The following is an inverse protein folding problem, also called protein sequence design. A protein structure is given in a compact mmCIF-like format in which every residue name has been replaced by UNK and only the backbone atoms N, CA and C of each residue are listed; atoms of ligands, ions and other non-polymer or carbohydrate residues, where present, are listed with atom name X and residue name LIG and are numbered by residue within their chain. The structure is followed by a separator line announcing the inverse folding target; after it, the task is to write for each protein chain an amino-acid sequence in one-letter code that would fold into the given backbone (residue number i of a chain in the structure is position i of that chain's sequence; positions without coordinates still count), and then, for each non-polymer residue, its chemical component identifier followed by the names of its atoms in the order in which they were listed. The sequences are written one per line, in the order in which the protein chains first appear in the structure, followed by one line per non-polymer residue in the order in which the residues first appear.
data_IF_443059980414
#
_entry.id   IF_443059980414
#
_cell.length_a   1.000
_cell.length_b   1.000
_cell.length_c   1.000
_cell.angle_alpha   90.00
_cell.angle_beta   90.00
_cell.angle_gamma   90.00
#
_symmetry.space_group_name_H-M   'P 1'
#
loop_
_entity.id
_entity.type
_entity.pdbx_description
1 polymer ?
#
# COMPACT_ATOMS: atom_id res chain seq x y z
N UNK A 1 5.64 27.17 23.47
CA UNK A 1 4.90 25.72 23.30
C UNK A 1 4.87 25.31 21.36
N UNK A 2 5.58 24.38 21.02
CA UNK A 2 5.26 24.68 19.54
C UNK A 2 3.97 23.79 19.07
N UNK A 3 3.03 24.52 18.37
CA UNK A 3 1.92 24.13 17.88
C UNK A 3 1.87 22.68 16.74
N UNK A 4 1.81 21.48 17.22
CA UNK A 4 1.85 20.28 15.91
C UNK A 4 -0.06 19.84 15.95
N UNK A 5 -0.11 19.49 14.57
CA UNK A 5 -1.32 18.97 14.14
C UNK A 5 -0.51 17.39 14.55
N UNK A 6 -1.25 16.22 14.98
CA UNK A 6 -1.00 14.82 14.80
C UNK A 6 -2.32 14.07 14.36
N UNK A 7 -2.38 13.62 13.58
CA UNK A 7 -3.63 13.13 12.71
C UNK A 7 -3.01 11.43 12.21
N UNK A 8 -4.03 10.81 13.29
CA UNK A 8 -3.45 9.04 13.21
C UNK A 8 -4.48 8.60 12.35
N UNK A 9 -4.61 8.21 11.48
CA UNK A 9 -4.95 6.98 10.33
C UNK A 9 -5.04 5.40 10.78
N UNK A 10 -5.70 4.89 10.58
CA UNK A 10 -5.94 3.29 10.71
C UNK A 10 -7.07 2.59 9.81
N UNK A 11 -7.19 1.61 9.92
CA UNK A 11 -8.08 0.81 9.00
C UNK A 11 -8.61 -0.67 10.16
N UNK A 12 -9.93 -0.69 9.91
CA UNK A 12 -10.49 -1.35 10.62
C UNK A 12 -10.33 -3.20 10.59
N UNK A 13 -9.69 -3.37 9.57
CA UNK A 13 -9.38 -4.61 8.79
C UNK A 13 -8.30 -5.00 9.96
N UNK A 14 -7.33 -4.39 10.92
CA UNK A 14 -6.04 -4.31 10.78
C UNK A 14 -5.95 -4.17 12.63
N UNK A 15 -5.38 -4.26 13.33
CA UNK A 15 -5.15 -4.39 15.09
C UNK A 15 -5.59 -2.95 15.50
N UNK A 16 -6.71 -2.34 15.00
CA UNK A 16 -7.18 -1.18 15.92
C UNK A 16 -6.62 -0.84 17.38
N UNK A 17 -7.16 -2.04 18.57
CA UNK A 17 -6.05 -1.44 19.92
C UNK A 17 -4.90 -1.55 19.74
N UNK A 18 -3.89 -1.62 19.47
CA UNK A 18 -2.80 -1.50 19.08
C UNK A 18 -2.47 -0.27 18.61
N UNK A 19 -3.10 -0.03 17.20
CA UNK A 19 -3.23 0.99 16.74
C UNK A 19 -3.51 2.54 17.50
N UNK A 20 -4.59 2.24 18.48
CA UNK A 20 -5.09 2.88 19.52
C UNK A 20 -4.04 3.27 20.32
N UNK A 21 -3.35 2.38 20.67
CA UNK A 21 -2.19 2.70 22.23
C UNK A 21 -1.32 3.49 21.33
N UNK A 22 -1.02 2.93 20.40
CA UNK A 22 0.27 3.87 19.84
C UNK A 22 -0.01 5.42 19.28
N UNK A 23 -0.92 5.53 18.82
CA UNK A 23 -1.77 7.15 18.96
C UNK A 23 -1.46 7.73 20.57
N UNK A 24 -2.46 7.10 21.64
CA UNK A 24 -1.83 7.70 22.73
C UNK A 24 -0.54 7.65 23.54
N UNK A 25 0.07 6.78 23.17
CA UNK A 25 1.43 7.06 23.18
C UNK A 25 2.58 8.21 22.70
N UNK A 26 2.04 7.84 21.16
CA UNK A 26 2.47 9.41 20.55
C UNK A 26 2.17 10.66 21.17
N UNK A 27 0.45 10.57 21.34
CA UNK A 27 0.17 11.72 22.03
C UNK A 27 1.32 12.02 23.20
N UNK A 28 1.80 11.55 24.08
CA UNK A 28 1.94 11.44 25.52
C UNK A 28 3.15 12.05 25.07
N UNK A 29 4.12 11.04 24.32
CA UNK A 29 5.53 11.47 23.26
C UNK A 29 5.92 13.12 23.28
N UNK A 30 4.42 13.62 22.21
CA UNK A 30 4.45 14.59 21.63
C UNK A 30 4.72 15.92 22.67
N UNK A 31 3.58 15.56 23.87
CA UNK A 31 3.94 16.44 25.10
C UNK A 31 4.77 16.83 25.98
N UNK A 32 5.43 15.44 25.90
CA UNK A 32 6.73 15.05 26.94
C UNK A 32 8.13 16.14 26.36
N UNK A 33 7.96 16.14 24.56
CA UNK A 33 8.87 16.77 24.23
C UNK A 33 8.20 18.75 24.09
N UNK A 34 7.24 18.71 24.95
CA UNK A 34 6.74 20.05 25.00
C UNK A 34 5.92 20.91 23.82
N UNK A 35 5.12 19.79 23.21
CA UNK A 35 4.57 20.15 22.18
C UNK A 35 2.76 20.46 22.65
N UNK A 36 2.03 21.33 22.03
CA UNK A 36 0.90 22.11 21.78
C UNK A 36 0.26 20.73 21.04
N UNK A 37 -0.58 19.76 21.14
CA UNK A 37 -1.13 18.93 20.46
C UNK A 37 -2.42 19.20 19.81
N UNK A 38 -2.18 19.42 18.46
CA UNK A 38 -3.62 19.53 17.97
C UNK A 38 -4.05 17.79 17.26
N UNK A 39 -5.27 16.68 17.88
CA UNK A 39 -5.43 16.05 17.06
C UNK A 39 -6.92 15.93 17.45
N UNK A 40 -7.51 14.57 16.12
CA UNK A 40 -8.81 14.20 16.45
C UNK A 40 -8.87 13.37 18.38
N UNK A 41 -10.07 12.55 18.82
CA UNK A 41 -10.07 12.25 19.85
C UNK A 41 -9.52 10.42 19.47
N UNK A 42 -10.26 10.38 18.32
CA UNK A 42 -9.73 8.92 17.92
C UNK A 42 -9.75 9.08 16.53
N UNK A 43 -8.96 7.71 16.25
CA UNK A 43 -8.35 7.30 15.18
C UNK A 43 -9.17 7.57 14.32
N UNK A 44 -8.49 7.85 12.68
CA UNK A 44 -9.13 8.07 11.64
C UNK A 44 -9.30 7.00 10.53
N UNK A 45 -10.30 6.54 10.49
CA UNK A 45 -10.58 5.32 10.03
C UNK A 45 -12.18 4.82 8.70
N UNK A 46 -12.37 6.25 8.78
CA UNK A 46 -13.70 6.41 7.88
C UNK A 46 -13.84 7.21 7.37
N UNK A 47 -14.19 7.57 5.63
CA UNK A 47 -14.34 9.20 5.30
C UNK A 47 -15.06 10.19 6.34
N UNK A 48 -16.21 9.93 7.12
CA UNK A 48 -16.80 10.86 7.59
C UNK A 48 -15.98 11.45 8.70
N UNK A 49 -14.65 10.60 9.54
CA UNK A 49 -13.85 11.08 10.18
C UNK A 49 -13.07 11.80 10.03
N UNK A 50 -12.55 11.13 8.37
CA UNK A 50 -11.49 12.46 7.38
C UNK A 50 -12.22 13.56 7.40
N UNK A 51 -13.36 14.28 7.36
CA UNK A 51 -14.24 15.32 7.26
C UNK A 51 -14.30 15.75 8.67
N UNK A 52 -14.52 14.98 9.15
CA UNK A 52 -14.71 15.88 10.69
C UNK A 52 -13.34 16.52 11.25
N UNK A 53 -12.09 15.63 11.09
CA UNK A 53 -10.54 15.90 11.33
C UNK A 53 -10.23 17.41 10.44
N UNK A 54 -10.89 17.24 8.98
CA UNK A 54 -10.89 18.55 8.16
C UNK A 54 -10.96 19.96 8.47
N UNK A 55 -11.74 19.68 9.72
CA UNK A 55 -12.50 20.58 10.22
C UNK A 55 -12.08 21.29 11.25
N UNK A 56 -10.80 20.79 11.83
CA UNK A 56 -9.95 20.74 13.02
C UNK A 56 -8.86 21.97 12.62
N UNK A 57 -8.61 22.75 13.58
CA UNK A 57 -7.29 23.41 12.71
C UNK A 57 -5.71 22.68 12.77
N UNK A 58 -6.07 21.95 11.90
CA UNK A 58 -4.75 21.75 11.35
C UNK A 58 -3.80 21.72 10.68
N UNK A 59 -4.01 22.96 9.95
CA UNK A 59 -2.78 24.02 8.99
C UNK A 59 -2.01 24.21 10.43
N UNK A 60 -0.86 24.16 10.93
CA UNK A 60 -0.03 23.72 11.83
C UNK A 60 1.42 24.01 11.01
N UNK A 61 2.32 24.75 11.62
CA UNK A 61 3.19 24.70 11.25
C UNK A 61 3.80 23.44 11.24
N UNK A 62 3.78 22.31 11.73
CA UNK A 62 4.00 21.19 12.06
C UNK A 62 2.90 20.23 11.67
N UNK A 63 2.90 19.44 11.12
CA UNK A 63 2.32 18.30 10.72
C UNK A 63 2.47 16.87 10.80
N UNK A 64 2.16 16.11 11.74
CA UNK A 64 2.70 14.53 11.80
C UNK A 64 1.41 13.91 11.81
N UNK A 65 1.28 13.02 10.42
CA UNK A 65 0.49 12.15 9.68
C UNK A 65 1.25 10.61 10.14
N UNK A 66 0.31 10.06 11.29
CA UNK A 66 0.73 8.85 12.01
C UNK A 66 0.11 7.52 11.33
N UNK A 67 0.52 6.81 10.78
CA UNK A 67 -0.46 5.57 10.30
C UNK A 67 0.01 4.90 11.68
N UNK A 68 -0.66 5.00 12.11
CA UNK A 68 -1.03 3.72 13.26
C UNK A 68 -1.49 2.34 12.72
N UNK A 69 -2.11 2.32 11.53
CA UNK A 69 -2.17 1.15 11.34
C UNK A 69 -2.06 1.30 9.49
N UNK A 70 -2.63 0.45 8.38
CA UNK A 70 -2.52 0.76 7.12
C UNK A 70 -4.11 1.60 6.95
N UNK A 71 -3.46 2.58 6.08
CA UNK A 71 -4.91 3.39 5.53
C UNK A 71 -4.06 3.76 4.08
N UNK A 72 -5.29 3.58 2.83
CA UNK A 72 -4.99 4.27 1.90
C UNK A 72 -4.74 5.67 1.81
N UNK A 73 -4.19 6.41 0.93
CA UNK A 73 -3.53 7.71 0.62
C UNK A 73 -5.00 8.35 0.60
N UNK A 74 -6.00 8.25 0.50
CA UNK A 74 -7.41 9.00 0.21
C UNK A 74 -7.34 10.27 1.86
N UNK A 75 -7.24 9.70 2.74
CA UNK A 75 -7.18 10.51 3.57
C UNK A 75 -5.60 11.78 3.89
N UNK A 76 -4.68 11.17 3.40
CA UNK A 76 -3.75 12.08 3.50
C UNK A 76 -3.72 13.16 2.47
N UNK A 77 -4.25 13.09 1.11
CA UNK A 77 -4.25 13.76 0.01
C UNK A 77 -5.55 14.93 0.64
N UNK A 78 -6.37 15.05 1.16
CA UNK A 78 -7.68 15.51 1.45
C UNK A 78 -7.08 16.05 2.73
N UNK A 79 -6.94 15.91 3.33
CA UNK A 79 -6.48 16.39 4.88
C UNK A 79 -5.16 17.41 4.73
N UNK A 80 -4.25 16.60 3.80
CA UNK A 80 -2.43 17.53 3.87
C UNK A 80 -2.76 18.47 2.24
N UNK A 81 -3.11 18.08 1.66
CA UNK A 81 -2.86 17.82 0.04
C UNK A 81 -2.97 19.63 0.04
N UNK A 82 -3.82 20.62 0.36
CA UNK A 82 -3.59 22.04 0.35
C UNK A 82 -2.81 22.73 1.75
N UNK A 83 -2.05 22.07 2.37
CA UNK A 83 -1.87 22.53 3.84
C UNK A 83 -0.42 23.02 3.11
N UNK A 84 -0.30 24.10 4.10
CA UNK A 84 1.51 24.48 4.26
C UNK A 84 2.56 24.47 4.94
N UNK A 85 1.92 23.61 6.04
CA UNK A 85 3.52 23.07 7.39
C UNK A 85 4.07 22.04 6.79
N UNK A 86 5.11 21.44 7.39
CA UNK A 86 6.08 20.87 7.45
C UNK A 86 5.32 19.51 7.48
N UNK A 87 5.87 18.46 6.60
CA UNK A 87 4.64 17.02 7.21
C UNK A 87 5.89 16.06 7.56
N UNK A 88 5.42 15.19 8.58
CA UNK A 88 6.07 14.35 9.05
C UNK A 88 5.32 13.22 8.72
N UNK A 89 5.62 11.81 7.65
CA UNK A 89 5.11 11.03 7.81
C UNK A 89 5.56 9.78 8.79
N UNK A 90 4.69 9.30 9.92
CA UNK A 90 5.40 8.32 10.88
C UNK A 90 4.63 6.87 10.55
N UNK A 91 5.39 5.66 10.51
CA UNK A 91 5.20 4.55 10.25
C UNK A 91 5.21 3.85 11.60
N UNK A 92 4.40 3.57 12.51
CA UNK A 92 5.09 2.38 13.59
C UNK A 92 6.02 0.93 12.44
N UNK A 93 6.55 0.01 13.91
CA UNK A 93 6.79 -1.12 13.44
C UNK A 93 5.71 -2.24 13.58
N UNK A 94 5.76 -2.65 12.68
CA UNK A 94 5.40 -4.50 12.57
C UNK A 94 5.88 -5.18 13.53
N UNK A 95 4.93 -6.32 14.47
CA UNK A 95 5.11 -7.25 15.41
C UNK A 95 4.30 -8.38 14.97
N UNK A 96 4.76 -9.68 15.22
CA UNK A 96 4.39 -11.00 15.34
C UNK A 96 5.49 -11.56 14.25
N UNK A 97 5.55 -12.82 14.31
CA UNK A 97 6.35 -13.77 13.41
C UNK A 97 6.61 -13.52 12.24
N UNK A 98 7.56 -14.03 11.16
CA UNK A 98 7.78 -13.84 9.81
C UNK A 98 6.78 -15.05 9.21
N UNK A 99 5.70 -14.25 8.23
CA UNK A 99 4.88 -15.26 7.24
C UNK A 99 3.49 -15.61 7.69
N UNK A 100 3.04 -14.79 9.19
CA UNK A 100 2.09 -14.23 9.59
C UNK A 100 1.06 -13.30 8.90
N UNK A 101 -0.32 -12.92 9.19
CA UNK A 101 -1.00 -12.04 8.84
C UNK A 101 -0.40 -10.76 9.38
N UNK A 102 -0.24 -9.74 8.67
CA UNK A 102 0.75 -8.59 9.32
C UNK A 102 -0.80 -7.87 10.04
N UNK A 103 -0.27 -7.24 11.42
CA UNK A 103 -1.39 -7.24 12.50
C UNK A 103 -1.78 -5.44 12.14
N UNK A 104 -0.80 -4.22 11.88
CA UNK A 104 -0.82 -2.88 11.32
C UNK A 104 -0.29 -2.86 9.96
N UNK A 105 0.63 -3.05 9.16
CA UNK A 105 1.28 -2.93 7.70
C UNK A 105 1.23 -1.65 7.59
N UNK A 106 1.51 -1.07 8.25
CA UNK A 106 1.60 0.88 8.59
C UNK A 106 2.88 1.80 7.62
N UNK A 107 3.53 0.90 7.48
CA UNK A 107 4.72 1.53 6.28
C UNK A 107 4.07 0.97 4.88
N UNK A 108 2.92 0.24 4.77
CA UNK A 108 2.64 0.35 3.58
C UNK A 108 1.29 1.64 3.68
N UNK A 109 0.66 1.86 4.19
CA UNK A 109 -0.35 2.89 4.20
C UNK A 109 0.91 4.19 4.21
N UNK A 110 1.92 4.40 5.26
CA UNK A 110 3.25 5.66 4.55
C UNK A 110 3.38 5.32 3.28
N UNK A 111 3.85 4.52 2.81
CA UNK A 111 4.16 4.50 1.45
C UNK A 111 2.90 5.21 0.26
N UNK A 112 2.44 5.01 0.84
CA UNK A 112 0.58 5.37 -0.41
C UNK A 112 0.31 6.80 -0.25
N UNK A 113 0.41 7.12 1.03
CA UNK A 113 0.25 8.69 1.92
C UNK A 113 1.77 9.41 0.79
N UNK A 114 2.63 8.75 1.09
CA UNK A 114 4.30 9.50 0.41
C UNK A 114 3.88 9.79 -0.99
N UNK A 115 3.44 8.93 -1.86
CA UNK A 115 3.60 8.95 -3.18
C UNK A 115 2.26 10.14 -3.80
N UNK A 116 1.03 9.81 -2.85
CA UNK A 116 0.13 10.98 -3.08
C UNK A 116 0.43 12.64 -2.79
N UNK A 117 0.98 12.27 -1.76
CA UNK A 117 1.46 13.49 -1.48
C UNK A 117 2.87 14.20 -2.45
N UNK A 118 3.62 13.46 -2.80
CA UNK A 118 4.85 13.97 -3.51
C UNK A 118 4.37 14.50 -5.25
N UNK A 119 3.20 13.50 -5.42
CA UNK A 119 2.66 14.13 -6.78
C UNK A 119 1.59 15.38 -7.06
N UNK A 120 1.25 15.91 -5.64
CA UNK A 120 0.92 16.74 -5.48
C UNK A 120 1.98 17.98 -4.83
N UNK A 121 2.74 17.98 -5.31
CA UNK A 121 4.42 18.94 -4.60
C UNK A 121 4.47 19.07 -3.46
N UNK A 122 4.41 18.01 -2.53
CA UNK A 122 4.54 18.48 -1.27
C UNK A 122 6.02 17.59 -0.51
N UNK A 123 6.66 18.42 -0.29
CA UNK A 123 7.89 18.00 0.44
C UNK A 123 7.31 17.11 2.03
N UNK A 124 7.98 15.96 2.18
CA UNK A 124 7.59 15.18 3.12
C UNK A 124 9.27 14.86 4.40
N UNK A 125 8.84 14.52 4.86
CA UNK A 125 9.97 14.11 5.98
C UNK A 125 9.18 12.32 6.70
N UNK A 126 10.38 11.32 6.60
CA UNK A 126 9.73 9.96 6.99
C UNK A 126 10.02 9.78 8.28
N UNK A 127 9.66 8.82 9.04
CA UNK A 127 9.80 8.39 10.61
C UNK A 127 9.52 6.89 10.56
N UNK A 128 10.02 6.10 10.94
CA UNK A 128 9.61 4.75 10.84
C UNK A 128 10.20 4.20 12.52
N UNK A 129 9.46 3.65 13.23
CA UNK A 129 9.28 3.34 14.42
C UNK A 129 8.57 3.68 15.38
N UNK A 130 8.66 2.95 16.33
CA UNK A 130 7.46 2.71 17.86
C UNK A 130 7.78 4.02 18.73
N UNK A 131 6.47 4.62 19.33
CA UNK A 131 6.84 6.07 20.07
C UNK A 131 8.00 5.63 21.10
N UNK A 132 8.25 4.05 21.98
CA UNK A 132 9.29 4.22 22.67
C UNK A 132 10.47 4.23 22.71
N UNK A 133 11.02 4.09 21.26
CA UNK A 133 12.17 4.34 21.04
C UNK A 133 12.88 5.22 20.81
N UNK A 134 14.05 5.66 21.58
CA UNK A 134 14.54 6.46 21.69
C UNK A 134 15.04 7.27 20.58
N UNK A 135 15.09 6.28 19.61
CA UNK A 135 15.29 7.14 17.88
C UNK A 135 14.28 7.78 17.56
N UNK A 136 13.50 7.59 17.67
CA UNK A 136 12.44 8.15 17.43
C UNK A 136 12.18 9.60 18.27
N UNK A 137 11.92 9.60 19.29
CA UNK A 137 12.14 10.95 20.59
C UNK A 137 13.07 11.32 19.84
N UNK A 138 14.38 11.20 19.72
CA UNK A 138 15.62 11.70 19.15
C UNK A 138 15.08 12.82 17.76
N UNK A 139 14.51 12.04 17.01
CA UNK A 139 14.09 12.51 15.42
C UNK A 139 13.00 13.86 15.61
N UNK A 140 11.86 13.44 16.45
CA UNK A 140 10.81 14.18 17.02
C UNK A 140 11.33 15.42 17.41
N UNK A 141 12.15 15.33 18.48
CA UNK A 141 12.59 16.44 19.07
C UNK A 141 12.81 16.95 17.94
N UNK A 142 14.28 16.96 16.99
CA UNK A 142 14.65 17.50 16.20
C UNK A 142 13.65 18.45 14.66
N UNK A 143 12.35 17.81 14.30
CA UNK A 143 11.29 17.77 13.50
C UNK A 143 10.49 19.00 14.83
N UNK A 144 10.52 19.45 15.81
CA UNK A 144 9.91 19.76 16.73
C UNK A 144 10.45 21.59 16.77
N UNK A 145 11.83 21.70 16.83
CA UNK A 145 12.72 22.52 16.32
C UNK A 145 13.45 22.96 15.36
N UNK A 146 12.76 22.36 14.48
CA UNK A 146 13.51 22.66 13.22
C UNK A 146 14.97 22.94 12.73
N UNK A 147 15.46 21.61 14.14
CA UNK A 147 16.94 21.53 13.24
C UNK A 147 16.71 20.39 12.05
N UNK A 148 17.44 20.86 11.35
CA UNK A 148 17.78 20.18 9.66
C UNK A 148 17.83 18.77 10.07
N UNK A 149 16.79 17.68 9.89
CA UNK A 149 17.41 16.85 10.55
C UNK A 149 17.19 16.16 9.05
N UNK A 150 18.78 15.34 8.66
CA UNK A 150 18.76 14.31 7.24
C UNK A 150 17.73 13.38 7.72
N UNK A 151 16.44 13.47 8.38
CA UNK A 151 15.63 12.53 8.32
C UNK A 151 14.95 12.56 7.74
N UNK A 152 14.96 11.42 6.53
CA UNK A 152 14.19 10.56 5.67
C UNK A 152 14.95 10.62 3.91
N UNK A 153 16.16 10.80 4.17
CA UNK A 153 16.38 10.08 2.93
C UNK A 153 16.94 8.98 3.31
N UNK A 154 16.46 7.73 3.49
CA UNK A 154 17.01 6.49 3.66
C UNK A 154 18.37 6.63 3.08
N UNK A 155 19.81 6.46 3.94
CA UNK A 155 21.20 6.47 3.23
C UNK A 155 20.69 5.79 1.66
N UNK A 156 20.88 6.58 0.71
CA UNK A 156 21.30 6.15 -0.56
C UNK A 156 22.65 5.49 -0.31
N UNK A 157 22.20 3.86 0.04
CA UNK A 157 22.50 2.56 0.49
C UNK A 157 23.48 3.31 -0.99
N UNK A 158 24.90 3.58 -0.78
CA UNK A 158 25.95 3.29 -1.59
C UNK A 158 26.69 1.94 -1.23
N UNK A 159 25.52 1.47 -1.95
CA UNK A 159 25.63 0.11 -2.61
C UNK A 159 27.40 0.15 -2.93
N UNK A 160 28.06 -0.47 -2.85
CA UNK A 160 29.25 -0.47 -3.89
C UNK A 160 28.89 -1.01 -4.87
N UNK A 161 28.57 -0.08 -5.74
CA UNK A 161 27.65 -1.02 -7.30
C UNK A 161 27.44 -1.95 -7.18
N UNK A 162 26.05 -2.15 -7.06
CA UNK A 162 25.41 -3.37 -7.65
C UNK A 162 25.75 -3.04 -9.45
N UNK A 163 26.78 -4.03 -9.73
CA UNK A 163 27.82 -3.75 -10.72
C UNK A 163 27.33 -2.33 -11.95
N UNK A 164 27.61 -1.74 -12.25
CA UNK A 164 27.23 -0.78 -12.84
C UNK A 164 26.52 -1.77 -14.50
N UNK A 165 25.19 -1.78 -14.26
CA UNK A 165 25.06 -2.89 -15.75
C UNK A 165 25.30 -2.25 -17.07
N UNK A 166 25.51 -2.87 -17.44
CA UNK A 166 26.60 -2.12 -18.57
C UNK A 166 25.67 -1.77 -19.58
N UNK A 167 25.92 -0.31 -19.98
CA UNK A 167 25.03 0.48 -20.77
C UNK A 167 24.22 -0.67 -22.15
N UNK A 168 24.60 -1.74 -22.33
CA UNK A 168 24.27 -2.44 -23.34
C UNK A 168 23.47 -3.58 -22.89
N UNK A 169 23.40 -3.56 -21.13
CA UNK A 169 22.31 -4.97 -20.43
C UNK A 169 21.20 -3.79 -20.22
N UNK A 170 21.19 -2.66 -20.05
CA UNK A 170 20.17 -1.63 -20.13
C UNK A 170 19.34 -1.28 -21.51
N UNK A 171 20.07 -1.17 -22.56
CA UNK A 171 19.16 -1.29 -23.88
C UNK A 171 18.70 -2.57 -23.76
N UNK A 172 19.43 -3.54 -24.17
CA UNK A 172 19.29 -4.80 -24.06
C UNK A 172 17.82 -5.44 -23.43
N UNK A 173 17.63 -4.72 -22.25
CA UNK A 173 16.55 -5.00 -21.49
C UNK A 173 15.55 -4.51 -22.44
N UNK A 174 15.14 -2.76 -22.03
CA UNK A 174 14.28 -2.28 -23.08
C UNK A 174 14.31 -2.71 -23.90
N UNK A 175 15.21 -3.16 -25.25
CA UNK A 175 14.40 -3.72 -26.46
C UNK A 175 13.66 -4.78 -25.95
N UNK A 176 13.82 -5.67 -25.11
CA UNK A 176 13.12 -6.89 -24.60
C UNK A 176 11.78 -6.54 -24.39
N UNK A 177 11.50 -5.34 -23.85
CA UNK A 177 10.29 -5.09 -23.65
C UNK A 177 9.18 -4.55 -24.73
N UNK A 178 10.16 -4.43 -26.00
CA UNK A 178 8.88 -3.68 -27.22
C UNK A 178 8.14 -5.07 -27.60
N UNK A 179 6.75 -4.84 -27.68
CA UNK A 179 6.30 -5.43 -27.92
C UNK A 179 5.39 -6.27 -26.99
N UNK A 180 5.53 -6.26 -25.60
CA UNK A 180 5.61 -7.30 -25.09
C UNK A 180 3.94 -6.43 -24.67
N UNK A 181 3.20 -7.48 -24.06
CA UNK A 181 1.52 -6.99 -24.05
C UNK A 181 1.28 -7.81 -22.22
N UNK A 182 0.65 -6.82 -21.85
CA UNK A 182 0.56 -6.44 -20.45
C UNK A 182 -1.13 -6.64 -20.07
N UNK A 183 -1.71 -7.60 -19.25
CA UNK A 183 -3.02 -7.87 -18.94
C UNK A 183 -2.94 -6.88 -17.61
N UNK A 184 -4.09 -6.20 -17.54
CA UNK A 184 -4.76 -5.46 -16.48
C UNK A 184 -5.93 -5.75 -15.99
N UNK A 185 -6.60 -5.96 -14.79
CA UNK A 185 -7.43 -6.54 -14.09
C UNK A 185 -8.11 -5.87 -13.33
N UNK A 186 -9.24 -4.46 -13.13
CA UNK A 186 -10.01 -3.74 -12.79
C UNK A 186 -8.96 -2.30 -12.86
N UNK A 187 -9.60 -1.71 -12.42
CA UNK A 187 -8.73 -0.18 -11.76
C UNK A 187 -7.56 -0.53 -10.80
N UNK A 188 -6.72 0.54 -10.32
CA UNK A 188 -5.98 0.94 -9.16
C UNK A 188 -7.45 1.33 -8.36
N UNK A 189 -7.30 0.18 -6.51
CA UNK A 189 -8.13 1.03 -5.69
C UNK A 189 -8.04 2.46 -5.39
N UNK A 190 -9.08 2.77 -4.98
CA UNK A 190 -9.08 4.15 -4.46
C UNK A 190 -8.06 4.57 -3.45
N UNK A 191 -6.92 5.63 -3.80
CA UNK A 191 -6.16 5.96 -2.45
C UNK A 191 -4.81 5.32 -3.00
N UNK A 192 -4.76 4.17 -4.01
CA UNK A 192 -3.75 3.40 -4.43
C UNK A 192 -2.86 4.33 -5.29
N UNK A 193 -2.47 5.04 -5.19
CA UNK A 193 -1.69 6.44 -6.37
C UNK A 193 -0.71 5.32 -6.87
N UNK A 194 0.05 4.90 -6.39
CA UNK A 194 1.23 4.26 -6.79
C UNK A 194 0.96 2.96 -7.96
N UNK A 195 -0.21 2.92 -7.94
CA UNK A 195 -1.03 1.13 -8.97
C UNK A 195 -1.41 2.20 -9.95
N UNK A 196 -1.70 3.09 -10.42
CA UNK A 196 -2.19 4.14 -11.24
C UNK A 196 -0.80 3.97 -12.33
N UNK A 197 -1.49 3.52 -13.71
CA UNK A 197 -0.64 4.08 -15.04
C UNK A 197 -1.12 4.78 -16.03
N UNK A 198 -0.29 4.79 -17.05
CA UNK A 198 -0.66 5.91 -18.48
C UNK A 198 -0.55 4.63 -19.32
N UNK A 199 -1.46 4.27 -20.17
CA UNK A 199 -0.90 3.52 -20.83
C UNK A 199 -0.07 3.77 -22.21
N UNK A 200 -1.03 5.21 -22.92
CA UNK A 200 -0.03 5.52 -23.58
C UNK A 200 1.47 6.18 -23.82
N UNK A 201 1.83 6.33 -22.18
CA UNK A 201 3.22 6.40 -21.99
C UNK A 201 4.16 4.97 -21.84
N UNK A 202 3.46 3.56 -21.49
CA UNK A 202 4.00 3.20 -21.52
C UNK A 202 3.95 2.27 -23.15
N UNK A 203 3.16 2.34 -24.09
CA UNK A 203 3.03 2.36 -25.57
C UNK A 203 4.16 3.15 -26.03
N UNK A 204 4.10 4.39 -25.55
CA UNK A 204 5.47 5.52 -26.27
C UNK A 204 6.90 5.04 -26.09
N UNK A 205 6.95 5.15 -24.60
CA UNK A 205 8.01 4.85 -24.23
C UNK A 205 8.92 3.75 -23.88
N UNK A 206 8.32 2.22 -24.22
CA UNK A 206 8.67 1.08 -24.24
C UNK A 206 7.86 0.02 -24.68
N UNK A 207 7.07 0.05 -25.98
CA UNK A 207 6.82 -0.18 -26.41
C UNK A 207 5.42 -1.41 -25.97
N UNK A 208 5.01 -1.02 -25.07
CA UNK A 208 4.40 -1.50 -24.08
C UNK A 208 2.77 -2.00 -24.45
N UNK A 209 2.11 -3.29 -24.44
CA UNK A 209 0.73 -2.96 -24.88
C UNK A 209 0.10 -3.14 -23.92
N UNK A 210 -1.09 -2.39 -23.09
CA UNK A 210 -1.79 -2.88 -21.98
C UNK A 210 -3.28 -3.66 -22.31
N UNK A 211 -3.66 -4.44 -22.25
CA UNK A 211 -5.08 -5.23 -22.55
C UNK A 211 -5.77 -5.35 -21.16
N UNK A 212 -6.79 -4.80 -21.24
CA UNK A 212 -8.07 -4.29 -20.01
C UNK A 212 -9.14 -5.95 -19.96
N UNK A 213 -9.26 -5.83 -18.78
CA UNK A 213 -10.33 -6.76 -18.33
C UNK A 213 -10.75 -6.30 -17.12
N UNK A 214 -12.26 -6.13 -16.49
CA UNK A 214 -13.17 -5.43 -15.65
C UNK A 214 -13.15 -6.80 -15.08
N UNK A 215 -13.46 -6.63 -13.55
CA UNK A 215 -13.44 -7.72 -12.41
C UNK A 215 -15.02 -8.07 -12.79
N UNK A 216 -15.91 -7.43 -13.32
CA UNK A 216 -16.94 -8.35 -13.37
C UNK A 216 -16.94 -9.12 -14.61
N UNK A 217 -16.52 -8.95 -15.63
CA UNK A 217 -16.41 -10.11 -16.81
C UNK A 217 -15.35 -11.18 -16.06
N UNK A 218 -14.30 -10.95 -15.30
CA UNK A 218 -13.49 -12.03 -14.56
C UNK A 218 -14.25 -13.07 -13.97
N UNK A 219 -15.51 -12.07 -12.66
CA UNK A 219 -15.82 -13.36 -11.85
C UNK A 219 -17.37 -13.91 -12.77
N UNK A 220 -17.63 -13.25 -13.69
CA UNK A 220 -18.64 -13.90 -14.80
C UNK A 220 -17.84 -15.12 -15.91
N UNK A 221 -16.85 -15.13 -15.88
CA UNK A 221 -16.17 -15.89 -16.49
C UNK A 221 -15.49 -16.93 -15.15
N UNK A 222 -14.99 -16.78 -14.37
CA UNK A 222 -15.07 -18.14 -12.84
C UNK A 222 -16.26 -18.43 -12.81
N UNK A 223 -17.59 -17.96 -12.70
CA UNK A 223 -18.89 -18.70 -12.52
C UNK A 223 -19.24 -19.96 -13.63
N UNK A 224 -19.00 -19.61 -14.82
CA UNK A 224 -19.07 -20.68 -16.04
C UNK A 224 -17.64 -22.04 -15.84
N UNK A 225 -16.97 -21.84 -15.11
CA UNK A 225 -15.64 -22.91 -15.05
C UNK A 225 -16.58 -23.99 -14.39
N UNK A 226 -16.35 -25.54 -14.69
CA UNK A 226 -17.21 -26.71 -14.67
C UNK A 226 -16.83 -27.16 -13.40
N UNK A 227 -17.44 -27.72 -12.60
CA UNK A 227 -17.22 -28.59 -11.12
C UNK A 227 -15.86 -29.16 -11.32
N UNK A 228 -15.67 -30.13 -12.39
CA UNK A 228 -14.78 -30.64 -12.63
C UNK A 228 -13.44 -29.95 -13.43
N UNK A 229 -13.52 -29.37 -14.07
CA UNK A 229 -12.18 -28.08 -14.44
C UNK A 229 -11.37 -27.66 -12.98
N UNK A 230 -12.74 -26.92 -12.20
CA UNK A 230 -12.12 -26.67 -11.11
C UNK A 230 -11.52 -27.37 -10.34
N UNK A 231 -12.16 -28.88 -9.96
CA UNK A 231 -11.67 -29.25 -9.05
C UNK A 231 -9.78 -30.34 -9.65
N UNK A 232 -9.96 -30.75 -11.25
CA UNK A 232 -8.81 -31.00 -11.70
C UNK A 232 -7.66 -30.28 -11.45
N UNK A 233 -8.04 -28.69 -11.12
CA UNK A 233 -6.83 -27.47 -11.19
C UNK A 233 -6.40 -27.73 -9.68
N UNK A 234 -7.38 -28.08 -8.77
CA UNK A 234 -7.34 -27.67 -7.32
C UNK A 234 -6.39 -28.88 -7.14
N UNK A 235 -6.64 -30.30 -7.84
CA UNK A 235 -5.88 -31.10 -7.21
C UNK A 235 -4.61 -31.24 -7.96
N UNK A 236 -4.36 -30.82 -9.23
CA UNK A 236 -3.07 -29.79 -9.70
C UNK A 236 -2.10 -28.94 -8.69
N UNK A 237 -2.92 -28.46 -8.19
CA UNK A 237 -2.27 -27.02 -7.12
C UNK A 237 -1.94 -27.80 -5.61
N UNK A 238 -2.31 -28.71 -5.69
CA UNK A 238 -2.64 -29.33 -4.09
C UNK A 238 -1.46 -30.49 -4.25
N UNK A 239 -0.93 -31.05 -5.34
CA UNK A 239 0.41 -31.92 -5.91
C UNK A 239 1.06 -30.92 -6.04
N UNK A 240 1.02 -29.70 -6.38
CA UNK A 240 2.52 -28.60 -6.77
C UNK A 240 2.74 -27.97 -4.84
N UNK A 241 1.80 -27.93 -4.61
CA UNK A 241 1.80 -27.40 -3.02
C UNK A 241 1.07 -27.76 -1.88
N UNK A 242 1.10 -29.07 -1.67
CA UNK A 242 1.09 -29.77 -0.40
C UNK A 242 0.03 -28.80 0.79
N UNK A 243 0.84 -27.73 0.78
CA UNK A 243 0.56 -26.97 2.33
C UNK A 243 -0.67 -26.57 1.93
N UNK A 244 -1.81 -26.17 0.98
CA UNK A 244 -2.85 -25.74 0.26
C UNK A 244 -3.80 -26.84 1.08
N UNK A 245 -3.45 -27.85 1.28
CA UNK A 245 -4.54 -28.47 2.08
C UNK A 245 -5.22 -28.31 3.66
N UNK A 246 -4.09 -26.83 3.85
CA UNK A 246 -4.68 -26.05 4.83
C UNK A 246 -5.52 -25.22 4.82
N UNK A 247 -5.94 -24.89 3.59
CA UNK A 247 -7.24 -23.79 3.48
C UNK A 247 -8.43 -25.01 3.27
N UNK A 248 -9.42 -23.94 3.46
CA UNK A 248 -10.75 -24.83 2.84
C UNK A 248 -11.28 -25.06 1.81
N UNK A 249 -11.20 -26.24 1.27
CA UNK A 249 -11.23 -26.86 -0.09
C UNK A 249 -12.36 -26.08 -1.46
N UNK A 250 -13.47 -25.56 -0.55
CA UNK A 250 -14.15 -24.16 -1.35
C UNK A 250 -13.78 -23.08 -2.11
N UNK A 251 -12.49 -22.76 -0.96
CA UNK A 251 -11.55 -21.92 -1.59
C UNK A 251 -10.57 -21.64 -2.78
N UNK A 252 -10.25 -23.05 -2.13
CA UNK A 252 -8.84 -24.08 -3.18
C UNK A 252 -9.94 -24.00 -4.46
N UNK A 253 -10.60 -24.35 -4.50
CA UNK A 253 -11.49 -24.15 -6.03
C UNK A 253 -12.31 -23.42 -6.53
N UNK A 254 -12.13 -22.18 -5.69
CA UNK A 254 -12.79 -20.98 -6.18
C UNK A 254 -11.52 -20.54 -6.85
N UNK A 255 -10.32 -20.51 -6.40
CA UNK A 255 -8.98 -20.10 -6.51
C UNK A 255 -8.73 -20.60 -7.93
N UNK A 256 -8.96 -22.06 -7.97
CA UNK A 256 -8.53 -23.11 -9.05
C UNK A 256 -9.39 -22.66 -10.45
N UNK A 257 -10.81 -22.36 -10.10
CA UNK A 257 -11.57 -21.63 -11.49
C UNK A 257 -11.02 -20.35 -11.87
N UNK A 258 -10.56 -19.38 -10.63
CA UNK A 258 -9.64 -18.35 -11.15
C UNK A 258 -8.69 -18.05 -11.91
N UNK A 259 -7.69 -19.07 -11.50
CA UNK A 259 -6.65 -19.66 -12.50
C UNK A 259 -6.69 -20.55 -13.72
N UNK A 260 -7.60 -21.11 -14.28
CA UNK A 260 -8.26 -21.70 -15.24
C UNK A 260 -8.86 -20.41 -16.03
N UNK A 261 -9.35 -19.64 -15.77
CA UNK A 261 -9.92 -18.50 -16.46
C UNK A 261 -9.13 -17.29 -17.00
N UNK A 262 -7.65 -17.13 -15.87
CA UNK A 262 -6.56 -16.16 -15.64
C UNK A 262 -5.71 -16.94 -17.24
N UNK A 263 -5.51 -18.45 -17.15
CA UNK A 263 -4.66 -19.20 -17.70
C UNK A 263 -5.26 -19.31 -19.27
N UNK A 264 -6.74 -19.20 -18.97
CA UNK A 264 -7.46 -18.95 -21.02
C UNK A 264 -7.22 -17.29 -21.62
N UNK A 265 -7.04 -16.80 -20.54
CA UNK A 265 -7.14 -15.08 -21.07
C UNK A 265 -5.60 -14.82 -21.20
N UNK A 266 -4.93 -15.01 -20.60
CA UNK A 266 -3.31 -15.04 -21.06
C UNK A 266 -3.15 -16.11 -22.09
N UNK A 267 -3.53 -16.71 -22.88
CA UNK A 267 -3.00 -18.08 -24.00
C UNK A 267 -3.86 -17.38 -25.24
N UNK A 268 -5.30 -16.50 -25.03
CA UNK A 268 -6.42 -15.63 -26.18
C UNK A 268 -5.79 -14.75 -25.93
N UNK A 269 -4.67 -13.79 -25.58
CA UNK A 269 -4.71 -12.24 -25.45
C UNK A 269 -2.78 -12.27 -25.72
N UNK A 270 -2.06 -13.57 -25.94
CA UNK A 270 -0.77 -13.88 -25.63
C UNK A 270 -0.11 -12.50 -25.04
N UNK A 271 -0.41 -13.04 -23.63
CA UNK A 271 0.26 -12.11 -22.75
C UNK A 271 1.51 -12.26 -21.98
N UNK A 272 2.40 -11.19 -21.97
CA UNK A 272 3.73 -11.69 -20.82
C UNK A 272 3.25 -11.48 -19.65
N UNK A 273 2.63 -10.79 -18.55
CA UNK A 273 2.55 -10.55 -17.52
C UNK A 273 0.93 -10.02 -17.27
N UNK A 274 0.75 -10.24 -16.41
CA UNK A 274 -0.88 -9.50 -15.93
C UNK A 274 -0.65 -9.07 -14.29
N UNK A 275 -1.13 -7.89 -14.09
CA UNK A 275 -1.28 -6.94 -13.01
C UNK A 275 -2.87 -7.06 -12.95
N UNK A 276 -3.33 -7.38 -11.44
CA UNK A 276 -4.44 -7.87 -11.07
C UNK A 276 -4.99 -7.06 -9.74
N UNK A 277 -5.95 -6.12 -9.52
CA UNK A 277 -6.37 -5.71 -8.65
C UNK A 277 -7.60 -6.73 -7.87
N UNK A 278 -6.99 -6.96 -6.80
CA UNK A 278 -7.40 -8.44 -5.56
C UNK A 278 -8.31 -8.08 -4.83
N UNK A 279 -8.78 -6.94 -4.12
CA UNK A 279 -9.30 -6.19 -3.06
C UNK A 279 -9.98 -4.70 -3.79
N UNK A 280 -11.01 -4.97 -2.88
CA UNK A 280 -12.15 -5.56 -1.97
C UNK A 280 -12.66 -6.35 -2.25
N UNK A 281 -13.06 -6.57 -3.71
CA UNK A 281 -13.96 -7.31 -4.24
C UNK A 281 -13.80 -8.98 -4.63
N UNK A 282 -12.49 -9.15 -4.56
CA UNK A 282 -12.49 -10.99 -4.75
C UNK A 282 -12.59 -11.65 -3.06
N UNK A 283 -12.24 -11.27 -2.15
CA UNK A 283 -12.72 -11.98 -0.70
C UNK A 283 -14.79 -11.27 -0.48
N UNK A 284 -14.82 -10.26 -0.82
CA UNK A 284 -16.22 -10.07 -0.75
C UNK A 284 -17.35 -10.03 -1.24
N UNK A 285 -17.27 -10.71 -2.90
CA UNK A 285 -17.93 -11.20 -3.80
C UNK A 285 -17.43 -12.61 -4.03
N UNK A 286 -16.44 -12.84 -4.17
CA UNK A 286 -15.90 -14.59 -4.70
C UNK A 286 -15.52 -15.31 -3.63
N UNK A 287 -15.68 -14.71 -2.47
CA UNK A 287 -14.95 -15.65 -1.19
C UNK A 287 -13.97 -16.51 -1.19
N UNK A 288 -12.81 -15.83 -1.85
CA UNK A 288 -11.44 -15.93 -1.79
C UNK A 288 -10.42 -14.74 -2.42
N UNK A 289 -8.86 -15.03 -1.67
CA UNK A 289 -8.22 -14.25 -2.58
C UNK A 289 -7.67 -14.78 -3.97
N UNK A 290 -7.13 -14.03 -4.67
CA UNK A 290 -6.70 -14.27 -6.17
C UNK A 290 -4.96 -14.47 -5.67
N UNK A 291 -4.17 -14.52 -4.32
CA UNK A 291 -2.84 -14.47 -4.37
C UNK A 291 -1.91 -16.27 -4.31
N UNK A 292 -2.96 -17.47 -4.73
CA UNK A 292 -2.65 -18.35 -4.44
C UNK A 292 -2.95 -18.83 -6.63
N UNK A 293 -3.90 -18.14 -6.89
CA UNK A 293 -4.17 -18.74 -8.37
C UNK A 293 -2.85 -18.64 -9.98
#
# INVERSE_FOLDING_TARGET
MSKVALIPVARPTFDVPTAQRFFDEAKELLASLGADVISPSELVMTPEQTEAVAVLDIDQPKIIYLNASFADASPAIKLLGSKHGDVLLWSVREFGEVGERLHLNSMCGSNLAAHALRTVGKGITHLHGNPDEESVKSLLAKFLKNENSDVGQPPLIKGESAGRAEKSNVEASLASLKGSRIGAIGDAPNGFTPCQYDAELLQKYFGIEVITRTIPDLFDAVTQVSEEDAEREYQSALAAQPSLAKVPATEGRTNASVREVLSDWIGENDLDAIAMRCWPEFPTELGACPCGA
#
